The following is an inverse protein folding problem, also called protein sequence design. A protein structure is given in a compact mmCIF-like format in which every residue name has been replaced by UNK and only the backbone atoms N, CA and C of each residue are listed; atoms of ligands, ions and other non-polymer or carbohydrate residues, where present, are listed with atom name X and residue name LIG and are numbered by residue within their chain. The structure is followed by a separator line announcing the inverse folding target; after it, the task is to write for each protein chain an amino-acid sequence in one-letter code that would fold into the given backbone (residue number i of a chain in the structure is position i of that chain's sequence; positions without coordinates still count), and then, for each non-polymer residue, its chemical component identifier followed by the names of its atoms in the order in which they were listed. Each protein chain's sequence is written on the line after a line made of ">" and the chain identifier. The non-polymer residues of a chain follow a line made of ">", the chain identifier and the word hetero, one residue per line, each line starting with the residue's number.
data_IF_459127374529
#
_entry.id   IF_459127374529
#
_cell.length_a   1.000
_cell.length_b   1.000
_cell.length_c   1.000
_cell.angle_alpha   90.00
_cell.angle_beta   90.00
_cell.angle_gamma   90.00
#
_symmetry.space_group_name_H-M   'P 1'
#
loop_
_entity.id
_entity.type
_entity.pdbx_description
1 polymer ?
#
# COMPACT_ATOMS: atom_id res chain seq x y z
N UNK A 1 8.82 -10.01 16.35
CA UNK A 1 7.77 -10.62 15.62
C UNK A 1 7.81 -9.63 13.88
N UNK A 2 7.01 -10.56 13.33
CA UNK A 2 7.43 -10.13 12.12
C UNK A 2 5.84 -9.71 11.96
N UNK A 3 5.37 -8.95 10.63
CA UNK A 3 4.08 -8.01 10.61
C UNK A 3 3.10 -9.06 10.25
N UNK A 4 3.10 -10.47 9.56
CA UNK A 4 1.78 -11.26 9.57
C UNK A 4 1.52 -11.73 10.97
N UNK A 5 2.47 -11.93 12.03
CA UNK A 5 1.96 -12.08 13.39
C UNK A 5 0.95 -10.57 14.33
N UNK A 6 1.77 -10.00 13.67
CA UNK A 6 1.06 -8.19 14.12
C UNK A 6 -0.06 -8.54 13.92
N UNK A 7 -0.18 -8.60 12.53
CA UNK A 7 -1.56 -8.46 11.40
C UNK A 7 -2.65 -9.60 12.52
N UNK A 8 -2.01 -10.55 12.72
CA UNK A 8 -3.18 -11.81 13.35
C UNK A 8 -3.31 -11.58 14.37
N UNK A 9 -2.40 -10.73 15.85
CA UNK A 9 -2.35 -10.07 16.79
C UNK A 9 -3.60 -8.98 16.61
N UNK A 10 -3.54 -8.00 15.79
CA UNK A 10 -4.66 -7.14 16.13
C UNK A 10 -6.07 -7.65 15.76
N UNK A 11 -6.04 -8.63 14.84
CA UNK A 11 -7.27 -9.35 14.15
C UNK A 11 -8.15 -9.79 15.82
N UNK A 12 -7.22 -10.69 16.33
CA UNK A 12 -7.79 -11.18 17.74
C UNK A 12 -7.59 -10.53 18.77
N UNK A 13 -7.39 -9.07 18.86
CA UNK A 13 -8.07 -8.22 19.31
C UNK A 13 -9.02 -7.78 19.63
N UNK A 14 -9.86 -7.26 18.18
CA UNK A 14 -10.58 -6.50 17.69
C UNK A 14 -10.22 -5.15 16.99
N UNK A 15 -8.83 -5.19 16.67
CA UNK A 15 -8.52 -3.69 16.46
C UNK A 15 -8.19 -3.95 14.59
N UNK A 16 -9.45 -3.90 14.41
CA UNK A 16 -9.96 -4.22 12.70
C UNK A 16 -9.66 -2.49 12.18
N UNK A 17 -9.64 -1.70 12.60
CA UNK A 17 -9.47 -0.52 12.03
C UNK A 17 -8.01 -0.55 11.26
N UNK A 18 -6.93 -1.19 12.30
CA UNK A 18 -5.92 -1.79 12.09
C UNK A 18 -5.36 -2.44 11.28
N UNK A 19 -6.41 -3.89 11.25
CA UNK A 19 -6.17 -4.44 10.49
C UNK A 19 -6.94 -4.33 8.87
N UNK A 20 -7.72 -3.55 8.79
CA UNK A 20 -8.51 -2.89 7.30
C UNK A 20 -7.29 -2.38 6.29
N UNK A 21 -6.81 -1.31 7.15
CA UNK A 21 -5.72 -0.14 7.15
C UNK A 21 -4.14 -1.00 6.71
N UNK A 22 -4.09 -2.18 7.22
CA UNK A 22 -2.55 -3.00 6.79
C UNK A 22 -3.49 -3.75 5.63
N UNK A 23 -4.71 -4.43 5.47
CA UNK A 23 -4.71 -5.16 4.05
C UNK A 23 -4.70 -3.92 3.14
N UNK A 24 -5.33 -2.99 2.83
CA UNK A 24 -5.75 -1.67 1.97
C UNK A 24 -4.02 -1.41 1.71
N UNK A 25 -3.27 -0.95 2.62
CA UNK A 25 -1.27 -0.84 2.07
C UNK A 25 -0.96 -2.20 1.66
N UNK A 26 -1.57 -3.35 1.81
CA UNK A 26 -0.59 -4.43 1.10
C UNK A 26 -1.61 -4.36 -0.20
N UNK A 27 -2.38 -4.21 -0.37
CA UNK A 27 -3.33 -3.99 -2.37
C UNK A 27 -2.55 -2.82 -2.91
N UNK A 28 -2.52 -1.82 -2.05
CA UNK A 28 -1.90 -0.66 -3.00
C UNK A 28 -0.32 -1.03 -2.74
N UNK A 29 0.53 -1.43 -2.11
CA UNK A 29 1.45 -1.43 -2.46
C UNK A 29 2.19 -2.74 -3.65
N UNK A 30 0.70 -3.62 -3.66
CA UNK A 30 0.91 -4.75 -4.76
C UNK A 30 1.28 -4.07 -6.05
N UNK A 31 -0.11 -2.98 -6.00
CA UNK A 31 -0.38 -2.10 -7.61
C UNK A 31 1.31 -1.78 -7.89
N UNK A 32 1.57 -0.69 -6.69
CA UNK A 32 2.70 0.02 -6.77
C UNK A 32 4.13 -0.85 -7.11
N UNK A 33 3.94 -2.19 -6.83
CA UNK A 33 4.96 -2.87 -7.17
C UNK A 33 5.53 -3.19 -8.77
N UNK A 34 3.90 -3.47 -9.67
CA UNK A 34 3.37 -3.83 -10.61
C UNK A 34 4.56 -3.18 -11.80
N UNK A 35 5.06 -3.94 -13.24
CA UNK A 35 5.86 -3.76 -13.64
C UNK A 35 4.22 -2.18 -14.62
N UNK A 36 5.39 -0.84 -15.05
CA UNK A 36 4.31 0.09 -15.70
C UNK A 36 3.57 -0.46 -16.52
N UNK A 37 3.92 -0.79 -17.95
CA UNK A 37 2.49 -1.83 -18.65
C UNK A 37 1.20 -2.12 -17.74
N UNK A 38 1.79 -3.08 -16.78
CA UNK A 38 0.55 -3.42 -15.99
C UNK A 38 -0.09 -1.98 -14.92
N UNK A 39 0.81 -1.00 -14.58
CA UNK A 39 -0.33 -0.43 -13.96
C UNK A 39 -0.82 0.82 -15.08
N UNK A 40 -0.65 0.85 -16.35
CA UNK A 40 -1.26 1.83 -17.22
C UNK A 40 -2.66 1.01 -17.21
N UNK A 41 -2.72 -0.17 -17.71
CA UNK A 41 -3.27 -0.88 -17.74
C UNK A 41 -4.98 -1.39 -17.07
N UNK A 42 -4.48 -0.80 -15.70
CA UNK A 42 -5.38 -1.37 -14.61
C UNK A 42 -5.83 0.02 -13.95
N UNK A 43 -5.30 1.19 -14.27
CA UNK A 43 -6.32 2.46 -14.06
C UNK A 43 -7.42 3.09 -15.17
N UNK A 44 -8.66 3.02 -14.69
CA UNK A 44 -9.46 3.53 -15.91
C UNK A 44 -9.64 5.11 -16.36
N UNK A 45 -9.32 5.96 -15.25
CA UNK A 45 -9.38 7.29 -15.66
C UNK A 45 -8.42 7.87 -15.41
N UNK A 46 -8.00 9.09 -14.36
CA UNK A 46 -6.67 9.69 -14.53
C UNK A 46 -5.49 9.21 -13.95
N UNK A 47 -4.45 8.39 -14.36
CA UNK A 47 -4.01 7.82 -13.73
C UNK A 47 -2.93 8.92 -12.27
N UNK A 48 -2.57 9.66 -12.65
CA UNK A 48 -1.69 10.45 -11.61
C UNK A 48 -3.05 10.53 -10.44
N UNK A 49 -4.33 11.16 -10.27
CA UNK A 49 -5.51 10.97 -9.51
C UNK A 49 -5.77 9.94 -8.77
N UNK A 50 -5.95 8.64 -9.48
CA UNK A 50 -6.12 8.10 -9.17
C UNK A 50 -4.95 7.06 -8.46
N UNK A 51 -3.98 7.23 -8.77
CA UNK A 51 -2.73 5.83 -7.86
C UNK A 51 -2.62 7.13 -7.01
N UNK A 52 -2.57 8.50 -6.43
CA UNK A 52 -2.45 8.92 -5.47
C UNK A 52 -3.55 8.71 -4.54
N UNK A 53 -4.89 8.61 -4.81
CA UNK A 53 -5.82 8.73 -3.97
C UNK A 53 -6.29 6.88 -3.50
N UNK A 54 -5.83 6.00 -4.18
CA UNK A 54 -6.09 4.69 -4.10
C UNK A 54 -4.76 4.12 -3.32
N UNK A 55 -3.84 4.12 -3.98
CA UNK A 55 -2.24 3.40 -3.91
C UNK A 55 -1.37 4.44 -2.78
N UNK A 56 -1.17 5.51 -2.82
CA UNK A 56 -0.25 6.50 -2.45
C UNK A 56 -1.14 6.89 -0.71
N UNK A 57 -2.26 7.35 -0.85
CA UNK A 57 -2.68 7.28 0.51
C UNK A 57 -2.95 6.40 1.16
N UNK A 58 -3.14 5.05 1.23
CA UNK A 58 -3.24 4.09 2.02
C UNK A 58 -2.33 4.40 2.63
N UNK A 59 -1.15 4.48 2.20
CA UNK A 59 0.40 4.89 2.90
C UNK A 59 0.47 5.55 3.95
N UNK A 60 -0.04 6.70 3.72
CA UNK A 60 0.15 7.57 4.86
C UNK A 60 -1.07 7.53 5.54
N UNK A 61 -2.43 6.88 5.61
CA UNK A 61 -3.08 6.26 6.52
C UNK A 61 -2.99 5.23 7.22
N UNK A 62 -1.97 4.40 6.67
CA UNK A 62 -1.15 2.89 7.96
C UNK A 62 -0.22 3.40 8.59
N UNK A 63 0.64 4.43 8.22
CA UNK A 63 1.26 5.46 9.18
C UNK A 63 0.48 5.28 10.62
N UNK A 64 -0.06 6.35 10.50
CA UNK A 64 -0.87 7.49 11.10
C UNK A 64 -2.13 6.54 11.96
N UNK A 65 -2.29 5.55 11.52
CA UNK A 65 -3.41 4.70 12.14
C UNK A 65 -2.32 3.27 13.14
N UNK A 66 -1.64 2.94 12.23
CA UNK A 66 -0.55 2.10 12.99
C UNK A 66 0.45 2.05 13.45
N UNK A 67 1.24 3.22 12.87
CA UNK A 67 2.53 3.48 13.04
C UNK A 67 3.48 3.29 14.57
N UNK A 68 2.54 3.37 15.88
CA UNK A 68 2.71 2.54 16.72
C UNK A 68 3.20 1.42 17.32
N UNK A 69 2.43 0.20 16.02
CA UNK A 69 2.23 -1.03 17.04
C UNK A 69 3.08 -1.72 15.59
N UNK A 70 3.43 -0.92 14.22
CA UNK A 70 4.07 -1.47 13.28
C UNK A 70 5.21 -2.24 13.63
N UNK A 71 5.88 -3.32 13.05
CA UNK A 71 7.54 -3.52 13.52
C UNK A 71 8.27 -2.12 12.11
N UNK A 72 9.39 -2.14 13.12
CA UNK A 72 10.14 -0.49 12.90
C UNK A 72 10.97 -0.81 11.56
N UNK A 73 10.80 -1.47 10.51
CA UNK A 73 11.55 -2.07 9.50
C UNK A 73 10.71 -1.98 8.54
N UNK A 74 9.40 -2.43 8.91
CA UNK A 74 8.04 -1.71 8.20
C UNK A 74 8.01 -0.79 8.18
N UNK A 75 7.97 0.30 9.14
CA UNK A 75 7.36 1.65 9.10
C UNK A 75 8.47 2.47 8.43
N UNK A 76 9.80 1.85 8.53
CA UNK A 76 10.51 2.98 7.77
C UNK A 76 10.57 2.74 6.44
N UNK A 77 9.93 1.66 6.07
CA UNK A 77 9.89 1.30 4.60
C UNK A 77 8.96 2.07 4.05
N UNK A 78 8.10 2.19 4.65
CA UNK A 78 6.44 2.76 4.70
C UNK A 78 6.72 4.14 4.76
N UNK A 79 7.56 4.84 5.12
CA UNK A 79 8.19 6.10 5.35
C UNK A 79 8.83 6.09 4.29
N UNK A 80 10.14 5.65 3.90
CA UNK A 80 10.57 6.09 2.48
C UNK A 80 9.85 6.01 1.20
N UNK A 81 8.82 5.07 1.08
CA UNK A 81 8.26 4.78 -0.08
C UNK A 81 6.87 6.30 -0.03
N UNK A 82 6.19 6.37 0.62
CA UNK A 82 5.54 7.93 1.43
C UNK A 82 6.45 8.92 0.54
N UNK A 83 7.95 9.14 1.26
CA UNK A 83 8.52 10.59 1.15
C UNK A 83 9.08 10.30 -0.79
N UNK A 84 9.19 9.32 -1.09
CA UNK A 84 9.66 9.34 -2.32
C UNK A 84 8.09 9.87 -3.15
N UNK A 85 7.00 9.08 -3.34
CA UNK A 85 5.84 9.70 -3.94
C UNK A 85 6.11 11.12 -3.50
N UNK A 86 5.70 11.55 -2.21
CA UNK A 86 5.76 13.10 -2.37
C UNK A 86 6.20 13.78 -2.93
N UNK A 87 7.86 13.64 -3.36
CA UNK A 87 8.90 13.92 -4.38
C UNK A 87 8.81 13.81 -5.71
N UNK A 88 7.65 13.11 -6.08
CA UNK A 88 7.37 13.21 -7.54
C UNK A 88 7.39 13.89 -7.91
N UNK A 89 8.35 14.38 -9.57
CA UNK A 89 8.41 15.44 -10.30
C UNK A 89 6.69 15.30 -10.49
N UNK A 90 7.12 17.22 -11.25
CA UNK A 90 5.16 17.54 -11.59
C UNK A 90 5.53 16.83 -13.33
N UNK A 91 6.61 15.93 -13.80
CA UNK A 91 6.83 15.13 -15.19
C UNK A 91 6.83 13.84 -14.59
N UNK A 92 6.64 13.71 -13.65
CA UNK A 92 6.75 12.39 -13.16
C UNK A 92 4.89 11.84 -12.62
N UNK A 93 4.38 12.72 -12.50
CA UNK A 93 3.39 12.81 -11.72
C UNK A 93 2.00 13.90 -12.03
N UNK A 94 1.61 14.09 -12.96
CA UNK A 94 0.59 15.09 -13.47
C UNK A 94 -0.54 14.63 -14.70
N UNK A 95 -1.79 14.85 -14.60
CA UNK A 95 -2.79 14.80 -14.73
C UNK A 95 -3.12 14.46 -15.86
N UNK A 96 -4.07 13.57 -16.64
CA UNK A 96 -4.31 12.92 -18.06
C UNK A 96 -2.91 12.82 -18.92
N UNK A 97 -1.61 11.96 -18.46
CA UNK A 97 -0.44 11.67 -18.73
C UNK A 97 -0.85 9.69 -18.35
N UNK A 98 -0.93 8.66 -19.07
CA UNK A 98 -0.76 7.47 -19.13
C UNK A 98 0.72 7.00 -18.94
N UNK A 99 1.14 7.42 -19.56
CA UNK A 99 2.94 7.37 -19.52
C UNK A 99 3.66 7.90 -17.95
N UNK A 100 3.16 8.22 -17.34
CA UNK A 100 3.49 8.82 -15.94
C UNK A 100 4.56 7.35 -15.31
N UNK A 101 4.11 6.65 -15.41
CA UNK A 101 4.94 5.18 -14.94
C UNK A 101 6.10 4.88 -15.50
N UNK A 102 6.04 5.21 -16.71
CA UNK A 102 7.01 5.17 -17.70
C UNK A 102 8.32 6.05 -16.88
N UNK A 103 7.86 6.79 -16.89
CA UNK A 103 9.18 8.11 -15.56
C UNK A 103 10.29 7.00 -14.85
N UNK A 104 11.11 7.26 -14.76
CA UNK A 104 12.63 7.12 -14.39
C UNK A 104 12.18 6.82 -12.58
N UNK A 105 11.70 8.02 -12.37
CA UNK A 105 11.47 8.33 -10.90
C UNK A 105 10.38 6.79 -10.06
N UNK A 106 9.42 6.61 -10.90
CA UNK A 106 8.63 5.43 -10.37
C UNK A 106 9.35 4.10 -9.98
N UNK A 107 10.66 4.03 -10.86
CA UNK A 107 11.25 2.70 -10.60
C UNK A 107 12.12 2.46 -8.97
N UNK A 108 12.33 3.09 -8.62
CA UNK A 108 12.99 3.26 -7.19
C UNK A 108 11.38 2.93 -6.15
N UNK A 109 10.30 3.91 -6.60
CA UNK A 109 8.92 2.74 -5.64
C UNK A 109 8.92 1.25 -6.00
N UNK A 110 8.47 1.44 -7.48
CA UNK A 110 8.51 -0.01 -7.35
C UNK A 110 9.60 -1.12 -6.76
N UNK A 111 10.07 -0.66 -7.08
CA UNK A 111 11.50 -1.50 -5.89
C UNK A 111 10.97 -1.87 -4.75
N UNK A 112 11.00 -0.57 -3.61
CA UNK A 112 10.86 -0.34 -2.64
C UNK A 112 9.60 -1.11 -2.17
N UNK A 113 8.23 -0.91 -3.08
CA UNK A 113 6.92 -1.80 -2.80
C UNK A 113 7.36 -3.19 -2.84
N UNK A 114 8.19 -3.25 -3.71
CA UNK A 114 8.22 -5.00 -3.97
C UNK A 114 9.53 -5.34 -2.71
N UNK A 115 10.22 -5.07 -2.42
CA UNK A 115 10.64 -5.40 -1.04
C UNK A 115 10.19 -5.48 0.19
N UNK A 116 8.86 -4.02 -0.16
CA UNK A 116 8.22 -4.28 1.73
C UNK A 116 7.03 -5.05 1.55
N UNK A 117 6.95 -5.80 0.59
CA UNK A 117 5.81 -6.86 0.20
C UNK A 117 5.72 -8.01 1.19
N UNK A 118 7.52 -8.38 0.51
CA UNK A 118 8.41 -9.51 0.98
C UNK A 118 8.57 -9.62 2.26
N UNK A 119 8.83 -8.59 3.15
CA UNK A 119 9.03 -8.06 4.23
C UNK A 119 7.35 -8.17 5.40
N UNK A 120 6.59 -7.98 4.76
CA UNK A 120 5.45 -7.85 5.14
C UNK A 120 4.99 -9.13 5.21
N UNK A 121 5.45 -10.64 4.51
CA UNK A 121 5.05 -11.68 4.73
C UNK A 121 3.67 -11.92 3.51
N UNK A 122 3.52 -11.15 2.71
CA UNK A 122 2.84 -10.69 1.91
C UNK A 122 2.19 -11.94 1.36
N UNK A 123 2.84 -12.57 0.81
CA UNK A 123 2.67 -14.62 0.06
C UNK A 123 2.08 -14.91 1.39
N UNK A 124 2.13 -15.16 2.50
CA UNK A 124 1.43 -15.53 3.40
C UNK A 124 0.06 -15.08 3.81
N UNK A 125 -0.09 -13.86 3.37
CA UNK A 125 -1.61 -13.23 4.30
C UNK A 125 -2.20 -13.35 2.77
N UNK A 126 -1.92 -12.99 1.88
CA UNK A 126 -2.63 -12.99 0.29
C UNK A 126 -3.60 -13.92 0.40
N UNK A 127 -3.76 -15.45 0.46
CA UNK A 127 -4.95 -15.99 0.69
C UNK A 127 -5.97 -15.78 1.75
N UNK A 128 -5.92 -14.85 2.64
CA UNK A 128 -6.80 -14.42 3.71
C UNK A 128 -7.48 -12.62 3.07
N UNK A 129 -6.56 -12.34 2.59
CA UNK A 129 -6.91 -10.29 2.38
C UNK A 129 -8.32 -10.25 1.73
N UNK A 130 -8.42 -10.68 1.05
CA UNK A 130 -10.79 -10.89 0.31
C UNK A 130 -11.35 -11.05 1.79
N UNK A 131 -11.17 -12.09 2.72
CA UNK A 131 -11.85 -12.14 3.74
C UNK A 131 -11.65 -11.01 5.13
N UNK A 132 -10.68 -10.79 5.34
CA UNK A 132 -9.97 -9.98 6.23
C UNK A 132 -10.73 -8.24 5.76
N UNK A 133 -10.32 -8.22 4.14
CA UNK A 133 -11.18 -6.50 4.03
C UNK A 133 -12.54 -6.98 4.14
N UNK A 134 -13.44 -7.94 3.95
CA UNK A 134 -14.73 -7.41 4.06
C UNK A 134 -15.41 -8.33 5.36
N UNK A 135 -15.03 -8.89 6.21
CA UNK A 135 -14.63 -8.95 7.83
C UNK A 135 -14.35 -7.50 8.29
N UNK A 136 -13.76 -7.29 8.62
CA UNK A 136 -13.31 -5.48 9.25
C UNK A 136 -14.44 -4.45 8.70
N UNK A 137 -14.57 -4.31 7.32
CA UNK A 137 -15.22 -3.47 6.89
C UNK A 137 -16.68 -3.37 7.40
N UNK A 138 -17.44 -4.70 7.58
CA UNK A 138 -18.73 -5.21 8.06
C UNK A 138 -18.63 -4.93 9.42
N UNK A 139 -17.31 -5.63 10.54
CA UNK A 139 -17.68 -5.21 11.90
C UNK A 139 -17.49 -3.78 12.41
N UNK A 140 -16.79 -2.76 11.40
CA UNK A 140 -16.55 -1.29 11.41
C UNK A 140 -17.79 -0.63 11.08
N UNK A 141 -18.82 -1.07 10.38
CA UNK A 141 -20.37 -0.56 9.83
C UNK A 141 -21.50 -0.84 11.28
N UNK A 142 -20.79 -1.67 12.03
CA UNK A 142 -22.21 -2.28 13.16
C UNK A 142 -21.99 -1.41 13.94
#
# INVERSE_FOLDING_TARGET
>A
MGFSSTLWAWYGQNEYKQVLTACEVIEALGFLAQPSDIQQATIPDCPACEVWSEMILPIEKVLSICGSGLPEDVKSRLEDIWQRCNSLTQAALHCHDRLIFEHEEWMPIRTRATELLALMESTEIHPFLGDLLLDCKKLLSE
#
